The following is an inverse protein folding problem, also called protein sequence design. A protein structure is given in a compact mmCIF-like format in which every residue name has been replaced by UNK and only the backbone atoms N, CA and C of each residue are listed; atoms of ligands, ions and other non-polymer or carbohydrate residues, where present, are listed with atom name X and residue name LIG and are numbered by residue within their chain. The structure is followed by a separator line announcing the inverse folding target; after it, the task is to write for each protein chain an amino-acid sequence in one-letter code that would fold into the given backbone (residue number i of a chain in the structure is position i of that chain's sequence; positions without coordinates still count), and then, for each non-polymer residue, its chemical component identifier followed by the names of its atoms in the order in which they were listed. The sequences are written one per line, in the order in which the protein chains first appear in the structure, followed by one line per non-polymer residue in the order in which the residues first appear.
data_IF_749100072231
#
_entry.id   IF_749100072231
#
_cell.length_a   1.000
_cell.length_b   1.000
_cell.length_c   1.000
_cell.angle_alpha   90.00
_cell.angle_beta   90.00
_cell.angle_gamma   90.00
#
_symmetry.space_group_name_H-M   'P 1'
#
loop_
_entity.id
_entity.type
_entity.pdbx_description
1 polymer ?
#
# COMPACT_ATOMS: atom_id res chain seq x y z
N UNK A 1 9.55 12.14 39.05
CA UNK A 1 9.85 12.57 38.14
C UNK A 1 11.04 11.39 36.98
N UNK A 2 10.28 10.33 36.60
CA UNK A 2 11.61 9.31 35.60
C UNK A 2 11.10 8.67 34.63
N UNK A 3 10.15 9.06 33.75
CA UNK A 3 8.86 8.43 32.77
C UNK A 3 8.94 9.05 31.67
N UNK A 4 9.61 10.30 31.66
CA UNK A 4 10.39 11.28 30.39
C UNK A 4 11.60 11.06 29.96
N UNK A 5 12.33 10.13 30.39
CA UNK A 5 13.81 10.14 29.83
C UNK A 5 13.68 9.01 28.57
N UNK A 6 12.78 8.31 28.65
CA UNK A 6 12.83 7.02 27.16
C UNK A 6 12.29 8.11 26.02
N UNK A 7 11.68 8.88 25.95
CA UNK A 7 11.28 10.32 24.77
C UNK A 7 11.96 10.87 24.11
N UNK A 8 12.71 11.28 25.09
CA UNK A 8 13.98 12.04 24.52
C UNK A 8 15.22 10.91 23.54
N UNK A 9 15.51 10.07 23.99
CA UNK A 9 16.30 8.72 24.01
C UNK A 9 15.76 8.11 22.25
N UNK A 10 14.87 8.52 22.18
CA UNK A 10 14.23 8.04 20.47
C UNK A 10 14.26 9.36 19.40
N UNK A 11 14.27 10.67 20.39
CA UNK A 11 14.74 11.56 19.43
C UNK A 11 16.18 12.07 19.42
N UNK A 12 16.58 11.87 20.46
CA UNK A 12 18.13 11.81 20.16
C UNK A 12 19.08 11.12 19.35
N UNK A 13 18.67 9.98 18.79
CA UNK A 13 19.07 8.96 17.71
C UNK A 13 18.91 9.51 16.36
N UNK A 14 17.96 9.92 16.32
CA UNK A 14 17.30 10.64 14.57
C UNK A 14 18.46 12.02 14.34
N UNK A 15 18.97 12.91 15.66
CA UNK A 15 19.56 14.16 15.16
C UNK A 15 21.31 13.19 15.34
N UNK A 16 21.75 12.50 16.00
CA UNK A 16 23.07 12.00 16.24
C UNK A 16 24.11 11.38 15.25
N UNK A 17 23.58 10.45 14.32
CA UNK A 17 23.93 9.43 13.25
C UNK A 17 24.61 10.45 12.17
N UNK A 18 25.31 11.74 11.91
CA UNK A 18 25.67 11.94 11.01
C UNK A 18 27.15 11.28 11.19
N UNK A 19 27.43 9.81 11.11
CA UNK A 19 28.85 9.34 11.06
C UNK A 19 29.08 8.25 9.81
N UNK A 20 29.70 8.72 9.44
CA UNK A 20 30.69 7.91 8.02
C UNK A 20 30.25 6.24 8.14
N UNK A 21 29.55 5.94 7.16
CA UNK A 21 28.89 4.67 6.61
C UNK A 21 27.78 5.01 5.59
N UNK A 22 27.93 4.36 4.39
CA UNK A 22 26.82 4.42 3.67
C UNK A 22 26.18 2.91 3.68
N UNK A 23 25.88 2.75 4.60
CA UNK A 23 24.75 1.65 4.96
C UNK A 23 23.60 2.56 5.01
N UNK A 24 22.26 2.72 4.15
CA UNK A 24 20.88 3.82 4.12
C UNK A 24 20.33 3.72 5.11
N UNK A 25 20.11 4.90 5.76
CA UNK A 25 18.84 4.57 6.57
C UNK A 25 18.43 4.01 6.67
N UNK A 26 17.69 3.61 5.36
CA UNK A 26 16.60 2.58 5.09
C UNK A 26 17.30 1.47 5.24
N UNK A 27 18.23 0.50 5.06
CA UNK A 27 18.96 -0.58 5.55
C UNK A 27 18.51 -0.65 7.26
N UNK A 28 19.07 0.63 7.98
CA UNK A 28 19.14 0.65 8.86
C UNK A 28 17.41 0.14 9.86
N UNK A 29 16.76 1.31 9.33
CA UNK A 29 15.44 0.88 9.45
C UNK A 29 14.54 -0.30 9.21
N UNK A 30 15.59 -0.82 8.42
CA UNK A 30 14.78 -2.53 7.51
C UNK A 30 15.19 -3.56 9.60
N UNK A 31 16.52 -3.30 9.45
CA UNK A 31 16.75 -3.85 10.59
C UNK A 31 15.84 -3.73 12.09
N UNK A 32 15.36 -2.81 12.47
CA UNK A 32 14.69 -2.24 13.37
C UNK A 32 13.18 -2.69 13.04
N UNK A 33 12.56 -2.78 11.93
CA UNK A 33 11.32 -2.96 11.94
C UNK A 33 11.17 -4.60 11.69
N UNK A 34 11.99 -5.00 11.36
CA UNK A 34 12.48 -6.56 11.70
C UNK A 34 11.97 -7.33 12.84
N UNK A 35 12.46 -5.86 13.57
CA UNK A 35 12.70 -6.48 15.85
C UNK A 35 10.84 -6.24 15.83
N UNK A 36 10.43 -5.61 15.15
CA UNK A 36 9.35 -5.43 15.70
C UNK A 36 8.28 -6.82 15.83
N UNK A 37 6.76 -6.64 16.40
CA UNK A 37 5.98 -7.39 16.15
C UNK A 37 4.86 -7.24 15.94
N UNK A 38 3.49 -7.87 15.69
CA UNK A 38 2.30 -7.15 14.99
C UNK A 38 2.27 -6.01 14.49
N UNK A 39 1.22 -5.35 14.75
CA UNK A 39 0.20 -4.05 14.66
C UNK A 39 1.97 -2.92 14.52
N UNK A 40 3.04 -3.05 15.14
CA UNK A 40 3.44 -1.94 15.57
C UNK A 40 4.79 -2.03 14.08
N UNK A 41 4.91 -3.57 13.63
CA UNK A 41 5.74 -3.52 12.62
C UNK A 41 4.89 -2.76 11.36
N UNK A 42 3.64 -2.85 11.28
CA UNK A 42 3.00 -2.47 10.14
C UNK A 42 2.49 -0.51 10.16
N UNK A 43 2.74 -0.41 10.81
CA UNK A 43 2.24 1.10 11.38
C UNK A 43 3.96 1.70 11.13
N UNK A 44 5.12 0.91 11.39
CA UNK A 44 6.76 1.47 10.94
C UNK A 44 6.42 1.13 9.99
N UNK A 45 6.25 0.46 8.72
CA UNK A 45 6.44 -0.12 7.42
C UNK A 45 5.93 0.96 7.00
N UNK A 46 4.49 1.22 7.24
CA UNK A 46 3.40 2.31 6.66
C UNK A 46 4.02 3.80 6.74
N UNK A 47 4.63 4.06 7.73
CA UNK A 47 5.19 5.32 7.97
C UNK A 47 6.46 5.54 7.23
N UNK A 48 7.57 4.39 6.89
CA UNK A 48 8.67 4.07 6.07
C UNK A 48 8.37 4.15 4.55
N UNK A 49 6.92 3.77 3.94
CA UNK A 49 6.58 3.95 2.88
C UNK A 49 5.86 5.41 2.44
N UNK A 50 5.68 6.13 3.14
CA UNK A 50 5.31 7.50 3.08
C UNK A 50 6.39 8.46 3.39
N UNK A 51 7.33 8.11 4.05
CA UNK A 51 8.67 8.79 4.32
C UNK A 51 9.37 8.87 2.59
N UNK A 52 9.49 7.61 2.40
CA UNK A 52 10.35 7.66 1.19
C UNK A 52 9.76 7.57 -0.09
N UNK A 53 8.47 7.66 -0.30
CA UNK A 53 7.95 8.27 -1.38
C UNK A 53 8.25 9.50 -2.09
N UNK A 54 9.03 10.56 -1.01
CA UNK A 54 9.40 11.86 -1.93
C UNK A 54 11.02 11.74 -1.84
N UNK A 55 11.55 10.89 -1.25
CA UNK A 55 12.80 10.86 -1.34
C UNK A 55 13.66 9.68 -1.88
N UNK A 56 12.96 8.88 -2.30
CA UNK A 56 13.56 7.31 -3.09
C UNK A 56 12.24 6.78 -3.32
N UNK A 57 11.37 6.92 -4.28
CA UNK A 57 10.16 5.62 -4.56
C UNK A 57 10.47 4.14 -4.90
N UNK A 58 11.56 3.90 -5.01
CA UNK A 58 12.03 2.42 -4.88
C UNK A 58 12.38 1.79 -3.54
N UNK A 59 12.77 2.56 -2.68
CA UNK A 59 13.06 2.09 -1.23
C UNK A 59 11.50 2.40 -0.91
N UNK A 60 10.24 3.24 -1.24
CA UNK A 60 9.18 3.12 -1.06
C UNK A 60 8.21 2.00 -1.07
N UNK A 61 8.41 1.75 -2.69
CA UNK A 61 8.07 0.45 -3.05
C UNK A 61 8.01 -0.89 -2.29
N UNK A 62 9.64 -1.10 -1.73
CA UNK A 62 9.90 -1.92 -1.36
C UNK A 62 9.84 -2.11 0.37
N UNK A 63 9.50 -0.77 0.87
CA UNK A 63 8.14 -0.96 2.21
C UNK A 63 7.14 -1.07 2.00
N UNK A 64 6.24 -0.76 1.08
CA UNK A 64 5.18 -0.86 0.44
C UNK A 64 5.00 -2.44 0.64
N UNK A 65 5.56 -3.33 -0.59
CA UNK A 65 5.62 -4.82 -1.09
C UNK A 65 6.01 -6.04 0.52
N UNK A 66 6.65 -5.09 1.64
CA UNK A 66 6.62 -5.98 3.33
C UNK A 66 5.17 -5.33 3.41
N UNK A 67 4.63 -4.42 3.15
CA UNK A 67 3.42 -4.14 4.10
C UNK A 67 2.15 -5.07 3.61
N UNK A 68 2.26 -5.10 2.02
CA UNK A 68 1.73 -6.11 1.16
C UNK A 68 1.18 -7.64 2.03
N UNK A 69 2.63 -8.22 2.17
CA UNK A 69 2.74 -9.53 3.20
C UNK A 69 2.48 -9.49 4.47
N UNK A 70 2.60 -8.69 5.01
CA UNK A 70 1.90 -8.66 6.37
C UNK A 70 0.65 -9.80 6.10
N UNK A 71 0.08 -10.51 7.04
CA UNK A 71 -0.62 -11.47 7.59
C UNK A 71 -2.22 -10.65 7.66
N UNK A 72 -2.96 -10.68 7.78
CA UNK A 72 -4.38 -10.28 7.85
C UNK A 72 -5.00 -9.91 9.39
N UNK A 73 -4.60 -11.19 10.19
CA UNK A 73 -4.59 -11.02 11.63
C UNK A 73 -4.02 -9.34 11.92
N UNK A 74 -2.76 -8.91 11.41
CA UNK A 74 -2.46 -8.01 11.72
C UNK A 74 -2.73 -6.47 10.98
N UNK A 75 -3.02 -6.86 9.42
CA UNK A 75 -3.70 -5.52 8.97
C UNK A 75 -4.95 -6.00 8.05
N UNK A 76 -5.81 -5.31 8.10
CA UNK A 76 -7.12 -5.97 7.44
C UNK A 76 -6.96 -5.87 6.08
N UNK A 77 -7.38 -6.65 5.07
CA UNK A 77 -7.38 -6.50 3.38
C UNK A 77 -7.77 -4.94 3.18
N UNK A 78 -8.86 -3.95 3.65
CA UNK A 78 -9.65 -2.87 3.62
C UNK A 78 -8.25 -2.07 4.05
N UNK A 79 -7.57 -2.07 4.84
CA UNK A 79 -6.42 -0.75 5.44
C UNK A 79 -5.69 -1.20 4.35
N UNK A 80 -4.87 -2.22 3.73
CA UNK A 80 -4.53 -2.59 3.13
C UNK A 80 -4.65 -1.64 1.46
N UNK A 81 -5.48 -2.01 0.73
CA UNK A 81 -6.18 -1.25 -0.05
C UNK A 81 -5.89 -0.08 0.13
N UNK A 82 -6.68 0.55 1.03
CA UNK A 82 -6.63 1.91 1.36
C UNK A 82 -5.28 2.35 1.48
N UNK A 83 -4.16 2.20 1.96
CA UNK A 83 -2.84 2.32 2.36
C UNK A 83 -2.40 2.70 0.43
N UNK A 84 -2.19 1.31 -0.12
CA UNK A 84 -2.00 1.47 -1.66
C UNK A 84 -2.70 2.74 -2.43
N UNK A 85 -3.75 3.09 -1.93
CA UNK A 85 -4.92 4.01 -2.82
C UNK A 85 -4.32 5.30 -2.65
N UNK A 86 -3.87 5.24 -1.00
CA UNK A 86 -3.46 6.56 -0.54
C UNK A 86 -1.79 7.04 -1.04
N UNK A 87 -1.02 6.01 -0.93
CA UNK A 87 -0.03 6.29 -1.68
C UNK A 87 -0.12 6.43 -3.35
N UNK A 88 -0.79 5.53 -4.04
CA UNK A 88 -0.99 5.73 -5.83
C UNK A 88 -1.22 7.46 -5.73
N UNK A 89 -2.03 7.80 -4.98
CA UNK A 89 -2.65 9.44 -5.30
C UNK A 89 -1.29 10.61 -4.87
N UNK A 90 -0.66 9.87 -3.89
CA UNK A 90 0.31 10.84 -4.00
C UNK A 90 1.33 10.84 -4.58
N UNK A 91 2.03 9.68 -5.40
CA UNK A 91 2.57 9.50 -6.51
C UNK A 91 2.18 10.63 -7.65
N UNK A 92 0.83 10.52 -7.87
CA UNK A 92 -0.16 11.21 -8.84
C UNK A 92 0.41 12.95 -8.71
N UNK A 93 -0.21 13.25 -7.80
CA UNK A 93 0.32 14.86 -7.22
C UNK A 93 1.24 14.98 -7.62
N UNK A 94 2.91 14.19 -7.64
CA UNK A 94 4.13 14.51 -8.17
C UNK A 94 4.01 14.31 -8.98
N UNK A 95 3.05 13.64 -10.11
CA UNK A 95 3.57 13.47 -11.16
C UNK A 95 4.36 11.99 -11.55
N UNK A 96 4.26 11.18 -10.89
CA UNK A 96 5.72 10.09 -10.81
C UNK A 96 4.26 8.96 -11.17
N UNK A 97 3.53 9.15 -12.13
CA UNK A 97 2.63 8.01 -12.55
C UNK A 97 3.30 6.65 -12.89
N UNK A 98 4.26 6.37 -13.01
CA UNK A 98 5.22 5.04 -13.01
C UNK A 98 5.02 4.34 -11.66
N UNK A 99 5.14 4.73 -10.64
CA UNK A 99 4.73 4.41 -9.63
C UNK A 99 2.88 4.49 -8.94
N UNK A 100 2.80 5.41 -9.26
CA UNK A 100 1.16 5.66 -8.53
C UNK A 100 0.42 4.03 -9.82
N UNK A 101 0.76 4.04 -11.27
CA UNK A 101 0.32 2.88 -11.41
C UNK A 101 0.88 1.81 -11.10
N UNK A 102 2.27 1.59 -10.46
CA UNK A 102 2.72 0.17 -9.74
C UNK A 102 1.31 -0.06 -8.57
N UNK A 103 1.32 1.26 -7.51
CA UNK A 103 0.73 1.49 -6.28
C UNK A 103 -0.88 0.99 -6.54
N UNK A 104 -1.36 1.89 -7.85
CA UNK A 104 -3.18 0.84 -8.29
C UNK A 104 -3.38 -0.33 -8.40
N UNK A 105 -2.17 -0.78 -9.26
CA UNK A 105 -2.49 -1.95 -9.80
C UNK A 105 -2.56 -3.21 -8.47
N UNK A 106 -1.41 -2.90 -7.39
CA UNK A 106 -1.58 -3.33 -6.19
C UNK A 106 -2.71 -3.95 -5.62
N UNK A 107 -3.62 -2.23 -5.24
CA UNK A 107 -4.40 -2.01 -4.65
C UNK A 107 -5.66 -2.68 -5.29
N UNK A 108 -5.74 -2.43 -6.92
CA UNK A 108 -6.13 -3.46 -7.51
C UNK A 108 -6.46 -5.20 -7.51
N UNK A 109 -5.13 -5.90 -7.45
CA UNK A 109 -4.98 -7.47 -6.91
C UNK A 109 -5.33 -7.79 -5.67
N UNK A 110 -5.24 -6.75 -4.59
CA UNK A 110 -5.63 -7.24 -3.22
C UNK A 110 -7.51 -6.82 -3.36
N UNK A 111 -8.01 -6.17 -4.09
CA UNK A 111 -9.39 -6.11 -4.22
C UNK A 111 -10.03 -7.31 -4.85
N UNK A 112 -9.21 -7.58 -5.58
CA UNK A 112 -9.65 -8.86 -6.31
C UNK A 112 -9.44 -10.27 -5.69
N UNK A 113 -8.43 -9.96 -4.63
CA UNK A 113 -7.79 -10.97 -4.28
C UNK A 113 -9.59 -11.19 -2.52
N UNK A 114 -10.05 -10.68 -2.36
CA UNK A 114 -11.45 -10.76 -1.40
C UNK A 114 -11.67 -12.23 -2.06
N UNK A 115 -11.85 -13.15 -1.01
CA UNK A 115 -13.05 -14.47 -1.22
C UNK A 115 -14.50 -13.54 -2.08
N UNK A 116 -14.60 -13.92 -2.78
CA UNK A 116 -16.09 -13.60 -3.26
C UNK A 116 -16.66 -13.79 -2.66
N UNK A 117 -17.16 -13.31 -1.45
CA UNK A 117 -18.66 -13.26 -1.08
C UNK A 117 -19.49 -13.64 -3.09
N UNK A 118 -19.67 -14.31 -3.04
CA UNK A 118 -20.36 -15.33 -4.10
C UNK A 118 -21.61 -13.85 -4.10
N UNK A 119 -21.75 -13.37 -4.69
CA UNK A 119 -22.68 -12.49 -5.75
C UNK A 119 -23.32 -13.82 -5.99
N UNK A 120 -24.48 -14.49 -5.91
CA UNK A 120 -25.38 -14.61 -6.31
C UNK A 120 -25.78 -14.27 -7.00
N UNK A 121 -25.04 -14.52 -8.40
CA UNK A 121 -25.39 -14.54 -9.78
C UNK A 121 -26.80 -15.05 -9.85
N UNK A 122 -28.10 -14.28 -9.36
CA UNK A 122 -29.16 -14.93 -9.65
C UNK A 122 -29.17 -15.46 -11.17
N UNK A 123 -28.79 -16.35 -11.89
CA UNK A 123 -29.16 -16.36 -13.46
C UNK A 123 -30.51 -16.30 -13.28
N UNK A 124 -30.89 -15.09 -13.46
CA UNK A 124 -32.25 -14.47 -14.57
C UNK A 124 -32.00 -14.29 -16.19
N UNK A 125 -31.45 -15.59 -16.46
CA UNK A 125 -31.60 -15.50 -18.11
C UNK A 125 -32.57 -14.61 -18.49
N UNK A 126 -32.56 -13.08 -19.09
CA UNK A 126 -33.51 -12.39 -19.82
C UNK A 126 -32.50 -12.00 -20.83
N UNK A 127 -33.18 -12.16 -22.04
CA UNK A 127 -33.03 -12.25 -23.27
C UNK A 127 -31.76 -10.74 -23.81
N UNK A 128 -31.36 -11.47 -24.88
CA UNK A 128 -30.63 -10.51 -25.48
C UNK A 128 -31.34 -9.21 -25.76
N UNK A 129 -30.86 -8.29 -25.83
CA UNK A 129 -31.59 -6.73 -25.48
C UNK A 129 -32.03 -6.66 -27.06
N UNK A 130 -33.39 -6.31 -26.85
CA UNK A 130 -33.81 -6.04 -28.19
C UNK A 130 -33.37 -4.78 -29.39
N UNK A 131 -32.75 -3.95 -28.75
CA UNK A 131 -31.90 -2.79 -29.25
C UNK A 131 -30.59 -3.77 -30.23
N UNK A 132 -30.43 -5.09 -30.35
CA UNK A 132 -29.42 -5.28 -31.28
C UNK A 132 -30.11 -6.24 -32.58
N UNK A 133 -31.42 -6.59 -32.61
CA UNK A 133 -32.30 -6.60 -33.70
C UNK A 133 -32.96 -5.63 -34.48
N UNK A 134 -32.89 -4.07 -34.08
CA UNK A 134 -33.44 -3.24 -34.54
C UNK A 134 -31.98 -2.75 -35.45
N UNK A 135 -30.83 -2.92 -35.70
CA UNK A 135 -29.78 -3.31 -36.12
C UNK A 135 -29.75 -3.49 -37.11
N UNK A 136 -30.13 -4.81 -37.37
CA UNK A 136 -30.25 -5.62 -38.44
C UNK A 136 -31.47 -5.06 -39.66
N UNK A 137 -32.36 -4.75 -38.91
CA UNK A 137 -33.78 -4.25 -39.80
C UNK A 137 -33.22 -3.51 -40.74
N UNK A 138 -32.25 -2.23 -40.15
CA UNK A 138 -31.87 -1.09 -41.43
C UNK A 138 -31.01 -1.57 -42.10
N UNK A 139 -30.23 -2.37 -42.24
CA UNK A 139 -29.60 -2.97 -43.20
C UNK A 139 -29.84 -3.93 -44.29
N UNK A 140 -31.30 -4.13 -44.18
CA UNK A 140 -31.94 -5.16 -45.19
C UNK A 140 -32.93 -4.31 -46.20
#
# INVERSE_FOLDING_TARGET
MKKYFSLIFVFLFLVTNGISGQVSNADSLRLVIRQMSGKEKAAAIQKAAFRFYQEDPEISLNFARQYEKLPDEVVSLKTKIDFFNSLSKKFEQRKEYRYALIFYKIADSLQTMKPNSVREVSQKSSGLPAAFYLFIFILL
#
